data_IF_718477732798
#
_entry.id   IF_718477732798
#
_cell.length_a   1.000
_cell.length_b   1.000
_cell.length_c   1.000
_cell.angle_alpha   90.00
_cell.angle_beta   90.00
_cell.angle_gamma   90.00
#
_symmetry.space_group_name_H-M   'P 1'
#
loop_
_entity.id
_entity.type
_entity.pdbx_description
1 polymer ?
#
# COMPACT_ATOMS: atom_id res chain seq x y z
N UNK A 1 14.19 6.85 12.04
CA UNK A 1 13.66 7.28 10.60
C UNK A 1 12.45 7.33 10.11
N UNK A 2 11.55 7.81 9.44
CA UNK A 2 10.20 7.55 8.93
C UNK A 2 10.05 7.07 8.00
N UNK A 3 8.99 7.33 7.40
CA UNK A 3 8.34 6.43 6.53
C UNK A 3 7.31 6.80 5.79
N UNK A 4 6.83 7.13 4.73
CA UNK A 4 5.59 7.43 4.11
C UNK A 4 4.80 6.23 3.57
N UNK A 5 3.78 6.44 4.23
CA UNK A 5 2.72 5.52 3.90
C UNK A 5 1.85 5.90 2.56
N UNK A 6 1.87 6.05 1.63
CA UNK A 6 1.79 5.72 0.41
C UNK A 6 0.08 5.37 -0.61
N UNK A 7 -0.27 5.49 -0.13
CA UNK A 7 -1.73 4.85 -1.07
C UNK A 7 -2.08 5.43 -2.43
N UNK A 8 -2.28 4.75 -3.57
CA UNK A 8 -2.95 5.82 -4.87
C UNK A 8 -4.43 5.78 -4.44
N UNK A 9 -4.71 6.98 -4.19
CA UNK A 9 -6.54 7.12 -4.40
C UNK A 9 -6.81 7.27 -5.75
N UNK A 10 -6.38 7.96 -6.79
CA UNK A 10 -6.98 7.93 -8.34
C UNK A 10 -5.90 7.21 -9.09
N UNK A 11 -6.68 6.83 -10.27
CA UNK A 11 -6.38 6.08 -11.36
C UNK A 11 -5.01 7.20 -12.27
N UNK A 12 -4.35 6.68 -12.82
CA UNK A 12 -3.79 7.57 -13.45
C UNK A 12 -3.99 7.05 -15.13
N UNK A 13 -5.16 7.18 -15.53
CA UNK A 13 -6.21 6.82 -16.94
C UNK A 13 -6.49 8.23 -17.23
N UNK A 14 -5.83 8.08 -18.35
CA UNK A 14 -5.81 9.73 -19.38
C UNK A 14 -5.13 10.62 -18.72
N UNK A 15 -4.07 10.26 -17.81
CA UNK A 15 -2.80 10.96 -17.94
C UNK A 15 -1.12 10.47 -18.76
N UNK A 16 -0.46 11.10 -18.51
CA UNK A 16 0.60 11.25 -19.57
C UNK A 16 1.58 10.17 -18.84
N UNK A 17 2.42 9.78 -19.99
CA UNK A 17 3.06 8.64 -19.45
C UNK A 17 3.88 9.02 -18.38
N UNK A 18 4.97 10.06 -18.26
CA UNK A 18 5.88 10.66 -17.32
C UNK A 18 5.18 10.86 -15.80
N UNK A 19 3.63 10.87 -15.62
CA UNK A 19 2.74 10.62 -14.63
C UNK A 19 2.97 9.14 -14.10
N UNK A 20 2.27 8.36 -15.13
CA UNK A 20 2.51 6.90 -14.82
C UNK A 20 3.46 6.25 -14.26
N UNK A 21 5.29 6.77 -15.57
CA UNK A 21 6.42 6.37 -14.51
C UNK A 21 6.76 6.21 -13.28
N UNK A 22 6.75 7.84 -12.94
CA UNK A 22 6.41 8.11 -11.56
C UNK A 22 5.73 7.09 -10.43
N UNK A 23 4.46 6.72 -10.80
CA UNK A 23 3.10 5.78 -10.13
C UNK A 23 4.18 4.48 -9.71
N UNK A 24 4.64 4.30 -11.04
CA UNK A 24 5.51 2.70 -11.76
C UNK A 24 6.52 2.61 -10.63
N UNK A 25 7.36 3.74 -10.46
CA UNK A 25 8.70 3.71 -10.26
C UNK A 25 8.63 3.95 -8.27
N UNK A 26 7.39 4.30 -8.06
CA UNK A 26 6.74 4.11 -6.76
C UNK A 26 6.38 3.12 -6.07
N UNK A 27 6.49 2.13 -7.28
CA UNK A 27 5.63 0.64 -6.88
C UNK A 27 4.42 0.72 -6.83
N UNK A 28 3.30 1.74 -7.30
CA UNK A 28 1.61 1.78 -7.61
C UNK A 28 1.31 1.82 -8.46
N UNK A 29 0.82 -0.04 -8.79
CA UNK A 29 0.20 -0.52 -10.38
C UNK A 29 -1.30 -0.50 -10.11
N UNK A 30 -1.90 -0.34 -9.20
CA UNK A 30 -3.37 -0.50 -9.00
C UNK A 30 -4.15 0.50 -7.68
N UNK A 31 -5.36 1.04 -7.96
CA UNK A 31 -6.00 1.80 -7.21
C UNK A 31 -5.99 1.08 -5.74
N UNK A 32 -6.00 1.83 -4.69
CA UNK A 32 -6.15 1.73 -3.29
C UNK A 32 -4.91 0.61 -2.61
N UNK A 33 -3.82 0.65 -3.71
CA UNK A 33 -2.88 -0.22 -2.99
C UNK A 33 -1.63 0.75 -2.61
N UNK A 34 -1.17 0.43 -1.34
CA UNK A 34 -0.53 1.56 -0.61
C UNK A 34 1.04 0.93 -0.28
N UNK A 35 1.79 1.27 -0.05
CA UNK A 35 3.25 1.54 -0.69
C UNK A 35 3.97 1.82 0.83
N UNK A 36 5.31 1.77 1.20
CA UNK A 36 6.18 2.17 2.16
C UNK A 36 7.57 2.59 1.77
N UNK A 37 7.94 4.08 1.63
CA UNK A 37 9.27 4.62 1.42
C UNK A 37 9.87 5.14 2.58
N UNK A 38 11.12 4.99 3.01
CA UNK A 38 12.14 5.98 3.42
C UNK A 38 11.81 7.04 3.17
N UNK A 39 11.48 8.37 4.52
CA UNK A 39 10.82 10.12 4.31
C UNK A 39 12.57 10.40 3.86
N UNK A 40 13.02 10.24 2.63
CA UNK A 40 13.63 11.07 1.72
C UNK A 40 13.46 11.56 1.08
N UNK A 41 14.40 12.77 0.77
CA UNK A 41 13.84 13.84 -0.37
C UNK A 41 13.68 13.70 -1.77
N UNK A 42 14.23 12.26 -2.16
CA UNK A 42 13.78 11.62 -3.64
C UNK A 42 12.40 11.07 -3.65
N UNK A 43 11.90 10.35 -2.41
CA UNK A 43 10.59 9.85 -2.36
C UNK A 43 9.55 11.06 -2.35
N UNK A 44 10.17 12.27 -1.49
CA UNK A 44 8.88 13.17 -1.22
C UNK A 44 8.74 14.33 -2.46
N UNK A 45 9.97 14.66 -3.45
CA UNK A 45 9.82 15.05 -4.90
C UNK A 45 9.11 14.01 -5.74
N UNK A 46 8.98 12.70 -5.71
CA UNK A 46 7.98 11.93 -6.71
C UNK A 46 7.18 12.19 -6.36
N UNK A 47 6.26 12.07 -4.72
CA UNK A 47 4.96 11.92 -4.28
C UNK A 47 4.74 13.63 -4.84
N UNK A 48 5.74 14.71 -5.03
CA UNK A 48 5.32 15.71 -4.77
C UNK A 48 4.50 15.97 -6.76
N UNK A 49 5.21 15.23 -7.04
CA UNK A 49 4.91 15.27 -8.77
C UNK A 49 3.36 14.33 -9.21
N UNK A 50 2.64 13.75 -8.12
CA UNK A 50 1.81 12.89 -8.11
C UNK A 50 0.96 13.13 -7.05
N UNK A 51 0.97 13.83 -6.14
CA UNK A 51 0.30 14.48 -5.19
C UNK A 51 -0.71 14.68 -5.26
N UNK A 52 -2.08 14.98 -6.24
CA UNK A 52 -3.33 14.77 -6.72
C UNK A 52 -3.64 13.36 -6.53
N UNK A 53 -2.93 11.93 -6.82
CA UNK A 53 -2.95 11.15 -7.17
C UNK A 53 -3.38 10.32 -5.83
N UNK A 54 -2.08 10.62 -4.83
CA UNK A 54 -1.72 9.98 -3.48
C UNK A 54 -2.60 10.52 -2.65
N UNK A 55 -2.78 9.41 -1.63
CA UNK A 55 -2.72 10.24 -0.13
C UNK A 55 -1.45 9.65 0.59
N UNK A 56 -0.44 10.38 1.11
CA UNK A 56 0.59 10.47 1.99
C UNK A 56 0.17 10.23 3.67
N UNK A 57 0.94 9.33 4.45
CA UNK A 57 1.01 9.68 5.65
C UNK A 57 2.48 9.26 6.29
N UNK A 58 2.66 9.81 7.18
CA UNK A 58 4.31 9.83 7.82
C UNK A 58 4.10 9.05 8.84
N UNK A 59 4.21 7.37 8.69
CA UNK A 59 4.82 6.68 9.77
C UNK A 59 5.90 6.30 10.38
N UNK A 60 5.93 5.72 11.53
CA UNK A 60 7.35 5.61 12.00
C UNK A 60 8.16 4.05 11.59
N UNK A 61 7.51 3.18 11.54
CA UNK A 61 8.15 1.67 10.67
C UNK A 61 7.26 1.37 9.20
N UNK A 62 7.86 0.80 8.17
CA UNK A 62 7.38 0.11 7.18
C UNK A 62 6.12 -1.53 7.57
N UNK A 63 5.06 -1.00 7.18
CA UNK A 63 4.58 -2.30 7.30
C UNK A 63 4.89 -3.68 6.39
N UNK A 64 4.63 -4.55 6.07
CA UNK A 64 4.84 -5.70 5.58
C UNK A 64 3.27 -6.14 4.79
N UNK A 65 3.71 -6.38 3.63
CA UNK A 65 2.37 -7.13 2.71
C UNK A 65 1.32 -7.81 3.63
N UNK A 66 2.22 -8.67 4.85
CA UNK A 66 0.95 -9.91 5.72
C UNK A 66 0.18 -8.60 6.82
N UNK A 67 1.21 -7.73 7.39
CA UNK A 67 0.59 -7.05 8.05
C UNK A 67 -0.45 -6.27 7.74
N UNK A 68 0.03 -5.56 6.58
CA UNK A 68 -1.51 -4.75 5.91
C UNK A 68 -2.35 -5.62 5.79
N UNK A 69 -2.06 -6.95 5.60
CA UNK A 69 -3.40 -7.62 5.28
C UNK A 69 -4.07 -7.75 6.36
N UNK A 70 -3.52 -8.18 7.14
CA UNK A 70 -4.43 -8.69 8.82
C UNK A 70 -4.57 -7.38 9.26
N UNK A 71 -4.41 -6.28 9.05
CA UNK A 71 -4.88 -4.67 9.52
C UNK A 71 -6.09 -4.59 8.56
N UNK A 72 -6.10 -5.27 7.87
CA UNK A 72 -7.70 -5.45 6.97
C UNK A 72 -8.28 -6.58 7.30
N UNK A 73 -8.24 -7.70 7.73
CA UNK A 73 -8.81 -8.92 8.19
C UNK A 73 -9.29 -8.58 9.17
N UNK A 74 -10.65 -8.81 9.43
CA UNK A 74 -11.91 -8.72 10.60
C UNK A 74 -11.66 -9.87 10.90
N UNK A 75 -12.39 -9.95 12.84
CA UNK A 75 -12.08 -10.89 13.63
C UNK A 75 -13.08 -12.44 12.87
N UNK A 76 -12.21 -13.42 12.43
CA UNK A 76 -13.00 -14.49 12.04
C UNK A 76 -14.56 -14.54 12.26
N UNK A 77 -15.42 -14.34 13.52
CA UNK A 77 -16.70 -14.66 14.98
C UNK A 77 -16.96 -15.93 14.61
N UNK A 78 -16.03 -16.99 14.88
CA UNK A 78 -16.59 -18.68 15.16
C UNK A 78 -14.77 -18.91 15.14
N UNK A 79 -14.80 -20.12 16.02
CA UNK A 79 -13.96 -20.56 16.23
C UNK A 79 -14.45 -22.33 16.23
N UNK A 80 -13.48 -22.92 15.58
CA UNK A 80 -13.67 -24.53 15.30
C UNK A 80 -12.93 -25.43 16.70
N UNK A 81 -13.95 -26.22 17.22
CA UNK A 81 -14.19 -26.69 18.46
C UNK A 81 -12.93 -28.19 17.94
N UNK A 82 -13.58 -28.38 17.18
CA UNK A 82 -13.07 -30.31 16.67
C UNK A 82 -12.61 -30.72 15.17
N UNK A 83 -12.37 -30.90 14.53
CA UNK A 83 -11.47 -30.98 13.38
C UNK A 83 -11.97 -32.58 13.06
N UNK A 84 -13.01 -32.75 12.10
CA UNK A 84 -12.87 -34.37 12.05
C UNK A 84 -11.58 -34.68 11.32
N UNK A 85 -11.06 -35.81 11.98
CA UNK A 85 -9.65 -36.57 10.77
C UNK A 85 -10.45 -36.75 9.42
N UNK A 86 -9.11 -36.38 8.58
CA UNK A 86 -9.65 -36.47 7.05
C UNK A 86 -8.96 -37.98 7.05
N UNK A 87 -10.27 -39.01 6.62
CA UNK A 87 -10.26 -40.54 6.14
C UNK A 87 -8.97 -40.35 4.74
N UNK A 88 -7.98 -41.22 5.16
CA UNK A 88 -6.52 -41.19 3.72
C UNK A 88 -7.59 -42.03 2.77
#
# INVERSE_FOLDING_TARGET
MSYFRITLQRSAIGLPERTRGVLSALGLHRRMQTVFHPAEPQFAGMIFKVKELVRVREVEAPLTKQQVKAERTPDAGFYVEKAVPRMQ
#
